data_IF_888190279828
#
_entry.id   IF_888190279828
#
_cell.length_a   1.000
_cell.length_b   1.000
_cell.length_c   1.000
_cell.angle_alpha   90.00
_cell.angle_beta   90.00
_cell.angle_gamma   90.00
#
_symmetry.space_group_name_H-M   'P 1'
#
loop_
_entity.id
_entity.type
_entity.pdbx_description
1 polymer ?
#
# COMPACT_ATOMS: atom_id res chain seq x y z
N UNK A 1 -6.92 -1.73 -14.24
CA UNK A 1 -7.81 -0.91 -13.29
C UNK A 1 -6.44 0.24 -12.11
N UNK A 2 -6.51 1.01 -12.26
CA UNK A 2 -5.39 1.25 -10.99
C UNK A 2 -5.66 1.42 -9.56
N UNK A 3 -4.92 1.22 -8.71
CA UNK A 3 -4.81 0.74 -7.36
C UNK A 3 -4.25 2.19 -6.59
N UNK A 4 -5.26 2.45 -6.21
CA UNK A 4 -4.94 4.02 -5.64
C UNK A 4 -5.14 3.72 -4.08
N UNK A 5 -3.38 4.20 -3.14
CA UNK A 5 -3.62 4.10 -1.64
C UNK A 5 -2.80 5.11 -1.33
N UNK A 6 -3.96 5.80 -0.29
CA UNK A 6 -3.30 7.20 0.67
C UNK A 6 -3.07 8.11 -0.88
N UNK A 7 -3.57 8.42 -1.51
CA UNK A 7 -3.51 9.25 -2.72
C UNK A 7 -2.67 8.53 -3.93
N UNK A 8 -2.28 7.68 -3.73
CA UNK A 8 -0.95 7.41 -4.66
C UNK A 8 -1.44 6.18 -5.71
N UNK A 9 -1.33 6.15 -7.18
CA UNK A 9 -1.54 5.61 -7.65
C UNK A 9 -0.38 4.25 -7.79
N UNK A 10 -0.59 3.02 -8.11
CA UNK A 10 0.37 2.30 -7.82
C UNK A 10 0.52 2.11 -8.98
N UNK A 11 2.34 1.69 -9.30
CA UNK A 11 2.45 1.04 -11.03
C UNK A 11 1.56 -0.53 -11.10
N UNK A 12 0.97 -0.81 -11.71
CA UNK A 12 0.21 -1.61 -11.83
C UNK A 12 1.48 -3.13 -12.57
N UNK A 13 2.23 -2.62 -13.13
CA UNK A 13 3.26 -3.52 -13.78
C UNK A 13 4.49 -4.46 -12.54
N UNK A 14 4.15 -3.56 -11.59
CA UNK A 14 5.16 -3.54 -10.38
C UNK A 14 4.95 -4.89 -9.92
N UNK A 15 5.39 -5.58 -9.10
CA UNK A 15 5.58 -6.49 -8.17
C UNK A 15 5.07 -5.30 -6.63
N UNK A 16 4.19 -6.40 -5.96
CA UNK A 16 3.54 -5.62 -4.69
C UNK A 16 4.83 -5.04 -3.63
N UNK A 17 5.73 -5.58 -3.84
CA UNK A 17 6.66 -5.33 -2.67
C UNK A 17 7.37 -3.68 -3.26
N UNK A 18 7.55 -3.85 -4.67
CA UNK A 18 8.28 -2.43 -4.77
C UNK A 18 7.40 -1.52 -4.99
N UNK A 19 5.70 -1.78 -5.44
CA UNK A 19 4.80 -0.86 -6.26
C UNK A 19 4.63 0.15 -4.52
N UNK A 20 4.27 -0.25 -3.56
CA UNK A 20 4.47 -0.13 -2.36
C UNK A 20 5.50 1.17 -1.61
N UNK A 21 6.44 0.76 -2.00
CA UNK A 21 7.74 1.77 -2.00
C UNK A 21 7.39 3.12 -2.52
N UNK A 22 6.61 3.39 -3.37
CA UNK A 22 5.90 4.68 -4.02
C UNK A 22 4.78 5.38 -3.41
N UNK A 23 4.56 4.95 -2.09
CA UNK A 23 4.07 5.47 -1.38
C UNK A 23 5.06 6.26 -0.17
N UNK A 24 4.99 7.45 -0.14
CA UNK A 24 6.08 8.11 0.89
C UNK A 24 5.71 7.59 2.28
N UNK A 25 7.19 7.29 2.61
CA UNK A 25 7.72 6.43 4.28
C UNK A 25 7.30 5.69 4.53
N UNK A 26 6.97 4.45 3.32
CA UNK A 26 7.14 3.14 2.70
C UNK A 26 8.54 3.09 2.47
N UNK A 27 9.01 1.94 3.10
CA UNK A 27 10.10 1.19 2.50
C UNK A 27 10.23 0.20 2.30
N UNK A 28 11.10 -0.53 1.91
CA UNK A 28 11.05 -2.21 1.36
C UNK A 28 10.89 -3.01 2.05
N UNK A 29 11.46 -2.61 3.69
CA UNK A 29 11.17 -3.35 4.48
C UNK A 29 9.54 -3.54 5.12
N UNK A 30 9.13 -2.29 5.07
CA UNK A 30 7.60 -1.73 5.83
C UNK A 30 6.54 -2.66 4.42
N UNK A 31 7.05 -2.31 3.25
CA UNK A 31 6.40 -3.07 2.10
C UNK A 31 5.80 -4.81 2.38
N UNK A 32 7.45 -4.68 2.59
CA UNK A 32 7.15 -6.57 3.03
C UNK A 32 6.78 -7.12 4.04
N UNK A 33 6.37 -6.01 5.12
CA UNK A 33 5.54 -6.49 5.92
C UNK A 33 4.25 -6.73 6.04
N UNK A 34 3.98 -5.07 5.48
CA UNK A 34 2.50 -4.74 4.60
C UNK A 34 2.04 -6.34 3.85
N UNK A 35 2.51 -6.87 2.84
CA UNK A 35 2.22 -7.95 2.83
C UNK A 35 2.19 -9.09 3.13
N UNK A 36 3.11 -9.11 3.62
CA UNK A 36 3.07 -10.28 4.82
C UNK A 36 1.88 -10.45 5.46
N UNK A 37 1.73 -9.39 6.66
CA UNK A 37 0.27 -9.00 7.03
C UNK A 37 -0.67 -9.69 6.39
N UNK A 38 -1.03 -8.82 5.19
CA UNK A 38 -2.59 -9.14 4.36
C UNK A 38 -2.15 -10.24 4.22
N UNK A 39 -1.18 -11.42 3.94
CA UNK A 39 -1.04 -12.54 3.53
C UNK A 39 -1.29 -12.63 1.43
N UNK A 40 -0.35 -11.31 1.20
CA UNK A 40 -0.45 -11.56 -0.14
C UNK A 40 1.15 -11.82 -0.86
N UNK A 41 2.14 -12.31 -1.42
CA UNK A 41 2.50 -12.94 -2.57
C UNK A 41 3.50 -11.45 -2.23
N UNK A 42 4.85 -11.17 -1.64
CA UNK A 42 5.56 -10.08 -2.39
C UNK A 42 6.01 -10.06 -4.07
N UNK A 43 5.93 -11.22 -4.53
CA UNK A 43 6.29 -11.48 -6.26
C UNK A 43 5.07 -10.90 -7.54
N UNK A 44 3.72 -10.80 -6.47
CA UNK A 44 2.59 -10.85 -7.23
C UNK A 44 2.35 -8.85 -7.60
N UNK A 45 2.63 -9.55 -8.97
CA UNK A 45 2.17 -8.06 -9.48
C UNK A 45 0.51 -7.34 -8.85
N UNK A 46 0.93 -5.87 -8.63
CA UNK A 46 -0.40 -4.98 -8.05
C UNK A 46 -1.62 -5.32 -9.07
N UNK A 47 -1.33 -5.30 -10.38
CA UNK A 47 -2.69 -5.94 -11.38
C UNK A 47 -3.45 -6.94 -10.77
N UNK A 48 -2.61 -7.93 -10.05
CA UNK A 48 -3.25 -9.31 -9.81
C UNK A 48 -3.83 -9.12 -8.24
N UNK A 49 -3.30 -8.43 -8.06
CA UNK A 49 -3.80 -8.26 -6.49
C UNK A 49 -5.76 -8.77 -6.66
N UNK A 50 -6.41 -9.13 -5.94
CA UNK A 50 -7.93 -9.35 -5.90
C UNK A 50 -8.31 -7.81 -4.94
N UNK A 51 -9.78 -7.58 -4.84
CA UNK A 51 -10.27 -6.69 -4.34
C UNK A 51 -10.05 -7.06 -2.41
N UNK A 52 -9.85 -7.78 -2.31
CA UNK A 52 -9.74 -8.17 -0.99
C UNK A 52 -8.06 -7.81 -0.71
N UNK A 53 -7.34 -8.73 -0.99
CA UNK A 53 -6.21 -8.05 -0.83
C UNK A 53 -5.57 -6.56 -1.15
N UNK A 54 -6.27 -5.97 -1.68
CA UNK A 54 -6.24 -4.67 -2.33
C UNK A 54 -6.74 -3.59 -0.73
N UNK A 55 -7.86 -4.07 -0.07
CA UNK A 55 -8.07 -3.49 0.96
C UNK A 55 -7.80 -4.01 1.74
N UNK A 56 -6.85 -5.49 2.38
CA UNK A 56 -6.67 -5.76 3.28
C UNK A 56 -4.74 -5.02 3.63
N UNK A 57 -4.68 -4.93 2.49
CA UNK A 57 -3.37 -3.70 2.36
C UNK A 57 -3.28 -2.48 2.51
N UNK A 58 -4.60 -1.62 2.16
CA UNK A 58 -4.73 -0.35 2.71
C UNK A 58 -5.29 -0.10 4.02
N UNK A 59 -6.18 -1.34 4.18
CA UNK A 59 -6.19 -1.47 5.87
C UNK A 59 -4.66 -1.40 6.77
N UNK A 60 -3.84 -2.31 6.64
CA UNK A 60 -3.10 -2.29 7.58
C UNK A 60 -2.30 -0.80 7.25
N UNK A 61 -2.08 -0.67 6.22
CA UNK A 61 -1.50 0.76 5.92
C UNK A 61 -2.06 2.10 6.47
N UNK A 62 -3.61 1.95 6.82
CA UNK A 62 -4.04 3.32 7.31
C UNK A 62 -3.85 2.86 9.22
N UNK A 63 -3.76 1.57 9.29
CA UNK A 63 -3.84 1.28 10.75
C UNK A 63 -2.26 1.66 11.37
N UNK A 64 -1.18 1.23 10.91
CA UNK A 64 -0.14 0.90 11.19
C UNK A 64 1.10 1.97 10.66
N UNK A 65 0.48 2.73 9.56
CA UNK A 65 2.03 3.42 9.40
C UNK A 65 0.83 5.10 9.23
N UNK A 66 1.70 5.96 9.08
CA UNK A 66 1.10 7.74 8.92
C UNK A 66 2.31 7.78 7.65
N UNK A 67 1.38 8.21 7.24
CA UNK A 67 1.73 8.46 5.82
C UNK A 67 1.30 10.38 5.33
N UNK A 68 1.72 11.39 4.44
CA UNK A 68 1.42 12.19 4.49
C UNK A 68 0.30 12.67 4.19
N UNK A 69 -0.73 11.84 3.61
CA UNK A 69 -1.88 12.06 3.28
C UNK A 69 -3.17 12.01 4.83
N UNK A 70 -2.55 10.92 5.19
CA UNK A 70 -3.17 11.15 6.75
C UNK A 70 -3.31 12.28 7.87
N UNK A 71 -2.15 12.42 8.10
CA UNK A 71 -1.59 13.44 8.42
C UNK A 71 -2.61 15.20 8.09
N UNK A 72 -2.64 15.15 7.15
CA UNK A 72 -3.31 16.64 6.44
C UNK A 72 -4.75 16.20 7.03
N UNK A 73 -5.24 14.97 6.68
CA UNK A 73 -6.51 14.94 7.14
C UNK A 73 -6.74 15.26 8.68
N UNK A 74 -6.12 15.03 9.52
CA UNK A 74 -5.87 15.09 11.16
C UNK A 74 -5.66 16.62 11.07
N UNK A 75 -5.06 17.45 10.39
CA UNK A 75 -4.73 18.66 10.63
C UNK A 75 -5.90 19.77 10.71
N UNK A 76 -6.54 18.96 10.02
CA UNK A 76 -7.75 19.74 9.28
C UNK A 76 -9.34 19.75 10.26
N UNK A 77 -8.91 18.56 11.58
CA UNK A 77 -9.85 18.99 12.56
C UNK A 77 -9.62 20.04 13.35
#
# INVERSE_FOLDING_TARGET
MAIRIVGVDLPQNKRGEIALTYIYGIGRSSSAKILDKAGVSRDLKVSEWTDDQAAKIREIIGAEYKVEGDLRSEVQM
#
